data_IF_692153239838
#
_entry.id   IF_692153239838
#
_cell.length_a   1.000
_cell.length_b   1.000
_cell.length_c   1.000
_cell.angle_alpha   90.00
_cell.angle_beta   90.00
_cell.angle_gamma   90.00
#
_symmetry.space_group_name_H-M   'P 1'
#
loop_
_entity.id
_entity.type
_entity.pdbx_description
1 polymer ?
#
# COMPACT_ATOMS: atom_id res chain seq x y z
N UNK A 1 23.69 33.60 -11.58
CA UNK A 1 23.32 32.22 -10.63
C UNK A 1 23.78 30.83 -11.87
N UNK A 2 24.08 30.22 -11.53
CA UNK A 2 24.51 29.41 -12.15
C UNK A 2 24.01 27.99 -11.45
N UNK A 3 22.80 26.85 -12.36
CA UNK A 3 22.57 25.62 -11.91
C UNK A 3 23.60 24.95 -11.64
N UNK A 4 24.23 24.10 -10.74
CA UNK A 4 25.10 23.18 -10.46
C UNK A 4 24.39 21.81 -10.72
N UNK A 5 23.11 21.76 -10.02
CA UNK A 5 22.86 20.22 -10.38
C UNK A 5 20.98 20.10 -10.98
N UNK A 6 20.43 19.36 -11.34
CA UNK A 6 19.37 19.23 -11.37
C UNK A 6 19.00 17.85 -10.82
N UNK A 7 17.78 17.28 -9.75
CA UNK A 7 17.44 16.29 -9.64
C UNK A 7 16.02 15.85 -9.71
N UNK A 8 15.82 14.43 -9.88
CA UNK A 8 14.23 14.28 -9.95
C UNK A 8 14.29 12.59 -8.98
N UNK A 9 12.89 12.54 -9.19
CA UNK A 9 12.52 11.48 -8.32
C UNK A 9 12.58 10.75 -9.68
N UNK A 10 12.72 9.51 -10.35
CA UNK A 10 12.55 8.54 -11.00
C UNK A 10 11.40 8.50 -11.53
N UNK A 11 10.74 8.07 -10.18
CA UNK A 11 9.12 7.53 -10.38
C UNK A 11 8.16 8.48 -10.66
N UNK A 12 8.45 9.38 -9.40
CA UNK A 12 7.56 10.51 -10.02
C UNK A 12 7.27 11.08 -11.18
N UNK A 13 8.71 10.65 -12.11
CA UNK A 13 8.68 11.31 -13.69
C UNK A 13 8.35 10.48 -14.37
N UNK A 14 8.11 9.39 -14.06
CA UNK A 14 7.89 8.19 -14.98
C UNK A 14 5.99 7.92 -14.62
N UNK A 15 5.41 7.89 -13.68
CA UNK A 15 3.90 7.64 -13.43
C UNK A 15 3.80 8.58 -12.21
N UNK A 16 2.23 8.72 -13.11
CA UNK A 16 1.20 9.88 -12.33
C UNK A 16 0.72 8.80 -10.74
N UNK A 17 0.81 9.33 -10.05
CA UNK A 17 0.87 8.62 -8.97
C UNK A 17 -0.38 8.59 -8.26
N UNK A 18 -1.22 7.51 -7.94
CA UNK A 18 -2.64 7.52 -7.72
C UNK A 18 -3.75 7.95 -8.93
N UNK A 19 -3.18 7.71 -10.04
CA UNK A 19 -4.32 7.65 -11.44
C UNK A 19 -5.23 6.42 -11.48
N UNK A 20 -4.68 5.08 -10.91
CA UNK A 20 -5.29 3.97 -10.53
C UNK A 20 -6.48 3.89 -9.54
N UNK A 21 -6.52 4.76 -9.02
CA UNK A 21 -7.81 5.09 -8.16
C UNK A 21 -9.30 5.51 -8.49
N UNK A 22 -9.13 6.97 -9.58
CA UNK A 22 -10.21 7.23 -10.17
C UNK A 22 -10.86 5.69 -11.46
N UNK A 23 -9.89 4.78 -11.76
CA UNK A 23 -10.37 3.40 -12.51
C UNK A 23 -11.12 2.72 -11.38
N UNK A 24 -10.50 2.65 -10.07
CA UNK A 24 -10.91 1.67 -9.51
C UNK A 24 -12.17 2.01 -8.68
N UNK A 25 -12.67 3.34 -8.87
CA UNK A 25 -13.71 3.41 -8.37
C UNK A 25 -15.03 3.42 -9.58
N UNK A 26 -14.75 3.49 -10.76
CA UNK A 26 -15.16 3.52 -12.16
C UNK A 26 -16.15 1.93 -11.70
N UNK A 27 -15.17 1.07 -11.31
CA UNK A 27 -15.18 -0.19 -11.30
C UNK A 27 -15.76 -0.69 -9.82
N UNK A 28 -16.53 0.35 -9.63
CA UNK A 28 -17.23 0.50 -7.95
C UNK A 28 -16.61 -0.47 -7.08
N UNK A 29 -14.97 -0.57 -7.03
CA UNK A 29 -14.05 -1.07 -6.06
C UNK A 29 -13.62 -0.24 -5.17
N UNK A 30 -13.40 -0.53 -3.62
CA UNK A 30 -12.77 -0.09 -2.83
C UNK A 30 -11.32 0.54 -3.52
N UNK A 31 -11.28 2.03 -2.71
CA UNK A 31 -9.91 2.54 -2.76
C UNK A 31 -8.87 1.45 -2.33
N UNK A 32 -7.65 1.33 -2.89
CA UNK A 32 -6.50 0.72 -2.35
C UNK A 32 -6.58 0.89 -0.87
N UNK A 33 -6.72 2.09 -0.03
CA UNK A 33 -6.50 2.64 1.14
C UNK A 33 -7.52 1.39 2.36
N UNK A 34 -8.59 1.44 1.51
CA UNK A 34 -10.02 1.11 2.67
C UNK A 34 -9.55 -0.70 2.44
N UNK A 35 -9.26 -0.84 0.53
CA UNK A 35 -9.73 -2.59 0.46
C UNK A 35 -8.28 -2.90 1.33
N UNK A 36 -6.96 -2.53 1.69
CA UNK A 36 -6.32 -3.18 2.91
C UNK A 36 -6.48 -3.05 4.00
N UNK A 37 -7.61 -1.82 4.43
CA UNK A 37 -8.26 -2.51 5.91
C UNK A 37 -9.21 -3.26 5.96
N UNK A 38 -9.78 -3.47 5.19
CA UNK A 38 -11.20 -4.30 4.78
C UNK A 38 -10.88 -5.68 4.50
N UNK A 39 -9.79 -6.14 3.84
CA UNK A 39 -9.01 -7.37 3.66
C UNK A 39 -8.34 -8.25 5.25
N UNK A 40 -8.05 -7.04 5.91
CA UNK A 40 -7.62 -7.77 7.19
C UNK A 40 -8.59 -7.78 8.01
N UNK A 41 -9.62 -6.47 8.18
CA UNK A 41 -10.43 -6.69 8.87
C UNK A 41 -11.23 -8.47 8.90
N UNK A 42 -11.38 -8.35 7.25
CA UNK A 42 -12.52 -9.65 7.00
C UNK A 42 -11.08 -10.83 7.54
N UNK A 43 -10.53 -10.94 7.26
CA UNK A 43 -9.29 -12.37 7.79
C UNK A 43 -9.30 -12.27 9.49
N UNK A 44 -9.73 -10.99 10.06
CA UNK A 44 -9.62 -11.65 11.26
C UNK A 44 -10.64 -11.84 11.96
N UNK A 45 -12.07 -11.07 11.10
CA UNK A 45 -13.54 -11.59 11.86
C UNK A 45 -13.89 -13.17 11.64
N UNK A 46 -13.04 -13.68 10.69
CA UNK A 46 -13.26 -15.07 10.18
C UNK A 46 -12.53 -16.14 11.89
N UNK A 47 -11.68 -15.39 12.42
CA UNK A 47 -11.11 -16.07 13.22
C UNK A 47 -11.88 -15.20 14.96
N UNK A 48 -11.67 -14.37 15.24
CA UNK A 48 -11.98 -13.77 16.46
C UNK A 48 -12.71 -12.50 15.78
N UNK A 49 -14.01 -12.04 16.55
CA UNK A 49 -14.56 -10.50 15.82
C UNK A 49 -13.54 -9.18 16.12
N UNK A 50 -13.72 -8.26 15.47
CA UNK A 50 -12.69 -7.13 15.64
C UNK A 50 -13.52 -6.10 15.04
N UNK A 51 -12.96 -5.06 15.36
CA UNK A 51 -14.13 -3.90 14.98
C UNK A 51 -12.76 -3.01 13.79
N UNK A 52 -13.82 -2.70 13.03
CA UNK A 52 -12.92 -1.94 11.91
C UNK A 52 -12.39 -0.71 12.57
N UNK A 53 -12.65 -0.05 12.94
CA UNK A 53 -11.80 0.98 13.62
C UNK A 53 -10.28 0.83 14.03
N UNK A 54 -10.62 -0.43 15.21
CA UNK A 54 -9.27 -0.70 15.79
C UNK A 54 -8.47 -1.17 14.84
N UNK A 55 -8.79 -1.70 13.38
CA UNK A 55 -8.23 -2.66 11.93
C UNK A 55 -7.55 -1.03 11.51
N UNK A 56 -7.97 0.09 11.03
CA UNK A 56 -7.99 0.91 10.52
C UNK A 56 -6.71 2.17 11.29
N UNK A 57 -7.19 1.73 12.75
CA UNK A 57 -6.15 2.33 13.76
C UNK A 57 -4.60 1.90 13.43
N UNK A 58 -4.43 0.65 13.58
CA UNK A 58 -3.35 -0.38 13.19
C UNK A 58 -2.45 0.34 11.98
N UNK A 59 -3.47 0.21 10.88
CA UNK A 59 -3.16 0.57 9.46
C UNK A 59 -2.29 2.20 10.07
N UNK A 60 -3.09 2.93 10.25
CA UNK A 60 -2.53 4.47 10.57
C UNK A 60 -1.25 4.60 11.18
N UNK A 61 -1.45 3.79 11.59
CA UNK A 61 -0.08 3.62 12.68
C UNK A 61 1.16 3.36 12.54
N UNK A 62 0.91 1.97 11.19
CA UNK A 62 2.38 1.36 10.60
C UNK A 62 2.42 2.08 9.10
N UNK A 63 1.48 2.80 9.08
CA UNK A 63 1.91 3.53 7.74
C UNK A 63 2.57 4.99 8.20
N UNK A 64 2.38 5.34 9.35
CA UNK A 64 3.13 6.60 10.08
C UNK A 64 4.30 6.13 10.14
N UNK A 65 4.69 4.91 10.91
CA UNK A 65 6.33 4.46 11.37
C UNK A 65 6.75 3.79 9.79
N UNK A 66 6.02 3.31 8.89
CA UNK A 66 6.68 3.35 7.50
C UNK A 66 7.40 4.69 6.74
N UNK A 67 6.11 5.60 6.71
CA UNK A 67 6.54 6.75 6.38
C UNK A 67 8.09 7.62 7.30
N UNK A 68 8.20 7.41 8.01
CA UNK A 68 9.11 7.36 8.97
C UNK A 68 10.88 6.60 8.38
N UNK A 69 10.19 5.57 8.37
CA UNK A 69 11.59 4.65 8.23
C UNK A 69 11.93 4.85 6.91
N UNK A 70 11.08 5.03 5.88
CA UNK A 70 10.90 5.66 4.23
C UNK A 70 11.90 6.49 4.47
N UNK A 71 11.47 7.53 4.98
CA UNK A 71 12.20 9.29 4.54
C UNK A 71 13.11 9.21 5.11
N UNK A 72 13.30 8.94 6.43
CA UNK A 72 14.52 9.10 7.23
C UNK A 72 15.76 7.91 7.02
N UNK A 73 15.52 6.93 6.79
CA UNK A 73 16.23 5.62 6.88
C UNK A 73 16.43 5.00 5.14
N UNK A 74 15.23 5.57 4.69
CA UNK A 74 15.67 4.75 3.31
C UNK A 74 15.60 3.86 2.94
N UNK A 75 14.94 3.27 3.58
CA UNK A 75 14.11 1.50 3.96
C UNK A 75 12.83 1.30 3.75
N UNK A 76 12.42 0.60 2.23
CA UNK A 76 10.93 0.18 1.66
C UNK A 76 10.76 -0.92 2.61
N UNK A 77 9.72 -1.05 3.44
CA UNK A 77 9.36 -2.33 3.77
C UNK A 77 8.51 -2.80 3.09
N UNK A 78 8.72 -4.64 2.68
CA UNK A 78 8.22 -5.19 2.06
C UNK A 78 6.68 -5.40 2.59
N UNK A 79 5.40 -5.35 1.60
CA UNK A 79 4.30 -5.57 1.88
C UNK A 79 4.14 -6.92 3.18
N UNK A 80 5.13 -7.70 2.98
CA UNK A 80 4.71 -8.92 4.01
C UNK A 80 5.38 -7.85 6.04
N UNK A 81 6.29 -7.37 5.58
CA UNK A 81 7.00 -6.68 6.86
C UNK A 81 5.96 -5.71 7.24
N UNK A 82 4.88 -4.74 6.50
CA UNK A 82 4.09 -3.68 6.21
C UNK A 82 2.50 -4.87 7.64
N UNK A 83 2.47 -5.99 6.91
CA UNK A 83 1.31 -6.89 7.13
C UNK A 83 1.99 -7.35 8.81
N UNK A 84 2.67 -7.35 9.09
CA UNK A 84 3.33 -8.27 10.65
C UNK A 84 3.39 -6.99 11.84
N UNK A 85 3.38 -5.81 10.98
CA UNK A 85 3.38 -4.53 11.97
C UNK A 85 2.09 -4.13 12.07
N UNK A 86 0.99 -4.49 11.38
CA UNK A 86 -0.33 -4.18 11.77
C UNK A 86 -0.91 -5.43 12.72
N UNK A 87 -0.47 -6.58 12.07
CA UNK A 87 -0.94 -7.96 13.01
C UNK A 87 -0.64 -8.00 14.36
N UNK A 88 1.11 -7.12 14.56
CA UNK A 88 1.53 -7.64 15.86
C UNK A 88 0.98 -6.23 16.50
N UNK A 89 0.87 -4.90 15.87
CA UNK A 89 -0.06 -4.04 16.43
C UNK A 89 -1.40 -4.26 17.25
N UNK A 90 -1.97 -4.96 16.52
CA UNK A 90 -2.96 -5.68 17.07
C UNK A 90 -3.31 -6.71 17.60
N UNK A 91 -2.26 -7.22 17.72
CA UNK A 91 -1.86 -8.79 19.16
C UNK A 91 -2.86 -9.84 18.80
N UNK A 92 -2.89 -9.82 17.23
CA UNK A 92 -3.69 -10.78 16.85
C UNK A 92 -2.37 -12.04 15.60
N UNK A 93 -2.93 -12.90 15.34
CA UNK A 93 -2.48 -13.71 14.41
C UNK A 93 -3.31 -14.68 13.68
N UNK A 94 -3.08 -14.81 12.38
CA UNK A 94 -3.67 -15.60 11.26
C UNK A 94 -2.92 -16.89 11.03
N UNK A 95 -3.57 -17.69 10.68
CA UNK A 95 -2.87 -19.03 10.16
C UNK A 95 -1.65 -18.52 8.60
N UNK A 96 -1.07 -19.66 8.13
CA UNK A 96 0.45 -18.79 7.31
C UNK A 96 -0.39 -18.45 5.88
N UNK A 97 -1.28 -19.73 5.39
CA UNK A 97 -1.81 -19.66 4.37
C UNK A 97 -2.73 -18.49 4.27
N UNK A 98 -3.70 -18.20 5.04
CA UNK A 98 -4.48 -16.86 5.27
C UNK A 98 -3.59 -15.29 5.47
N UNK A 99 -2.51 -15.31 5.78
CA UNK A 99 -1.24 -14.71 5.83
C UNK A 99 -0.54 -14.37 4.06
N UNK A 100 -0.14 -15.46 3.91
CA UNK A 100 0.02 -15.25 2.13
C UNK A 100 -0.72 -14.66 1.18
N UNK A 101 -2.25 -15.30 1.17
CA UNK A 101 -3.14 -14.72 0.61
C UNK A 101 -3.43 -12.98 0.76
N UNK A 102 -3.53 -12.86 1.66
CA UNK A 102 -3.19 -11.44 2.01
C UNK A 102 -2.15 -11.01 1.58
N UNK A 103 -0.81 -10.90 1.59
CA UNK A 103 0.39 -10.51 0.91
C UNK A 103 0.00 -10.63 -0.83
N UNK A 104 -0.45 -11.58 -1.18
CA UNK A 104 -0.98 -11.50 -2.59
C UNK A 104 -2.28 -10.69 -3.16
N UNK A 105 -3.00 -10.72 -1.91
CA UNK A 105 -4.08 -9.45 -2.17
C UNK A 105 -3.66 -8.04 -2.62
N UNK A 106 -2.65 -7.72 -1.27
CA UNK A 106 -1.88 -6.24 -1.22
C UNK A 106 -1.21 -5.58 -2.63
N UNK A 107 -0.27 -6.98 -2.68
CA UNK A 107 0.59 -6.77 -3.96
C UNK A 107 0.12 -6.21 -5.34
N UNK A 108 -0.82 -7.21 -5.93
CA UNK A 108 -1.69 -7.16 -6.60
C UNK A 108 -2.52 -5.93 -7.12
N UNK A 109 -2.87 -4.89 -5.89
CA UNK A 109 -3.47 -3.79 -6.35
C UNK A 109 -3.02 -2.73 -7.29
N UNK A 110 -2.02 -2.50 -7.72
CA UNK A 110 -0.89 -1.81 -8.56
C UNK A 110 -0.98 -2.52 -9.72
N UNK A 111 -1.07 -3.78 -9.63
CA UNK A 111 -0.75 -4.79 -10.94
C UNK A 111 -2.05 -5.01 -11.83
N UNK A 112 -2.79 -5.52 -11.41
CA UNK A 112 -4.19 -5.40 -11.83
C UNK A 112 -4.47 -4.38 -12.37
N UNK A 113 -4.63 -2.89 -12.03
CA UNK A 113 -5.14 -1.84 -11.98
C UNK A 113 -3.68 -0.98 -12.02
N UNK A 114 -2.54 -0.67 -12.65
CA UNK A 114 -1.42 0.00 -12.95
C UNK A 114 -1.92 1.78 -12.62
N UNK A 115 -1.18 2.20 -12.47
CA UNK A 115 -1.11 3.81 -12.73
C UNK A 115 -1.07 4.40 -14.30
N UNK A 116 -1.15 5.20 -14.57
CA UNK A 116 -0.91 5.57 -15.80
C UNK A 116 0.47 6.26 -15.77
N UNK A 117 0.97 6.56 -16.96
CA UNK A 117 2.30 6.49 -17.71
C UNK A 117 1.83 7.97 -17.97
N UNK A 118 3.07 9.34 -17.27
CA UNK A 118 3.34 10.87 -17.56
C UNK A 118 3.27 10.82 -18.50
N UNK A 119 2.81 11.68 -19.15
CA UNK A 119 2.65 12.11 -20.87
C UNK A 119 4.38 11.88 -21.26
N UNK A 120 4.54 11.44 -22.79
CA UNK A 120 6.08 11.09 -23.17
C UNK A 120 7.13 10.10 -22.69
N UNK A 121 6.59 9.58 -21.42
CA UNK A 121 7.42 8.56 -21.27
C UNK A 121 7.31 7.18 -22.19
N UNK A 122 5.87 7.09 -22.59
CA UNK A 122 5.55 5.61 -22.96
C UNK A 122 6.39 5.73 -24.40
N UNK A 123 7.16 6.60 -24.79
CA UNK A 123 7.89 6.40 -26.28
C UNK A 123 9.82 6.45 -25.75
N UNK A 124 9.75 6.53 -24.49
CA UNK A 124 11.28 5.89 -23.75
C UNK A 124 11.62 4.97 -22.99
N UNK A 125 10.32 4.39 -23.48
CA UNK A 125 10.54 2.68 -22.61
C UNK A 125 10.62 1.41 -23.54
#
# INVERSE_FOLDING_TARGET
MTIKAVTFDLWDTIVDDDSDEPVRRQKGLRSKREERRHQIWQALNAIEPIEYDAVALAYDTAEAGFNVVWKECHINWTVEQRLKVVLNGLGRQVPEEVFQDLVIGHSRMEVEIPPLLNPGIAEAL
#
